data_IF_732844475534
#
_entry.id   IF_732844475534
#
_cell.length_a   1.000
_cell.length_b   1.000
_cell.length_c   1.000
_cell.angle_alpha   90.00
_cell.angle_beta   90.00
_cell.angle_gamma   90.00
#
_symmetry.space_group_name_H-M   'P 1'
#
loop_
_entity.id
_entity.type
_entity.pdbx_description
1 polymer ?
#
# COMPACT_ATOMS: atom_id res chain seq x y z
N UNK A 1 19.12 -36.19 8.38
CA UNK A 1 17.93 -35.25 9.48
C UNK A 1 18.45 -33.62 9.51
N UNK A 2 18.49 -33.04 7.83
CA UNK A 2 17.19 -32.17 8.29
C UNK A 2 16.78 -31.18 8.87
N UNK A 3 17.99 -30.24 8.99
CA UNK A 3 18.24 -28.87 9.60
C UNK A 3 19.17 -27.94 9.01
N UNK A 4 18.16 -27.02 8.22
CA UNK A 4 18.70 -25.90 7.15
C UNK A 4 17.73 -25.64 6.01
N UNK A 5 16.64 -25.94 5.95
CA UNK A 5 15.56 -25.72 4.65
C UNK A 5 14.31 -24.19 4.88
N UNK A 6 14.59 -23.77 6.29
CA UNK A 6 13.09 -23.29 6.69
C UNK A 6 13.96 -21.62 6.49
N UNK A 7 15.24 -21.31 6.99
CA UNK A 7 15.67 -19.94 6.71
C UNK A 7 16.05 -19.44 5.45
N UNK A 8 15.83 -20.03 4.20
CA UNK A 8 16.49 -19.83 3.28
C UNK A 8 15.13 -18.77 2.21
N UNK A 9 14.19 -18.13 3.08
CA UNK A 9 12.96 -17.64 2.13
C UNK A 9 13.16 -15.77 2.58
N UNK A 10 13.83 -15.86 3.53
CA UNK A 10 14.06 -14.56 4.08
C UNK A 10 15.05 -13.17 3.41
N UNK A 11 15.89 -13.57 2.29
CA UNK A 11 16.74 -12.79 1.31
C UNK A 11 16.69 -12.54 0.40
N UNK A 12 15.04 -12.14 0.25
CA UNK A 12 14.74 -11.66 -1.90
C UNK A 12 14.44 -10.04 -1.06
N UNK A 13 14.95 -8.98 -0.50
CA UNK A 13 14.44 -7.37 -0.32
C UNK A 13 15.75 -6.89 -0.07
N UNK A 14 16.87 -7.15 -0.62
CA UNK A 14 18.12 -6.21 -0.03
C UNK A 14 17.80 -4.60 -1.42
N UNK A 15 17.79 -4.19 -1.99
CA UNK A 15 17.42 -3.32 -2.94
C UNK A 15 16.44 -1.99 -3.49
N UNK A 16 15.60 -3.34 -4.11
CA UNK A 16 13.83 -3.26 -4.46
C UNK A 16 13.15 -1.94 -3.33
N UNK A 17 13.63 -3.03 -1.92
CA UNK A 17 12.03 -2.51 -1.23
C UNK A 17 12.87 -1.73 -0.42
N UNK A 18 14.38 -1.27 -0.17
CA UNK A 18 14.79 0.07 0.11
C UNK A 18 14.43 1.19 -0.62
N UNK A 19 14.62 0.92 -2.08
CA UNK A 19 14.29 1.94 -2.90
C UNK A 19 12.65 2.36 -2.94
N UNK A 20 11.73 1.58 -2.84
CA UNK A 20 9.97 1.77 -2.48
C UNK A 20 9.97 2.43 -1.52
N UNK A 21 11.01 2.00 -0.45
CA UNK A 21 10.54 2.51 1.05
C UNK A 21 11.26 4.16 1.25
N UNK A 22 11.82 4.60 0.75
CA UNK A 22 12.77 5.87 -0.04
C UNK A 22 11.59 6.99 -0.49
N UNK A 23 11.44 6.04 -2.15
CA UNK A 23 10.59 6.99 -2.62
C UNK A 23 8.46 7.06 -1.67
N UNK A 24 8.10 5.87 -1.02
CA UNK A 24 7.42 6.21 0.10
C UNK A 24 7.74 7.51 0.96
N UNK A 25 8.51 7.55 1.77
CA UNK A 25 8.62 8.15 2.82
C UNK A 25 8.75 9.73 1.98
N UNK A 26 8.75 10.17 0.95
CA UNK A 26 8.83 11.08 0.57
C UNK A 26 7.62 12.26 0.21
N UNK A 27 6.66 11.21 -0.03
CA UNK A 27 5.28 11.86 -0.23
C UNK A 27 4.17 11.70 0.61
N UNK A 28 3.22 12.25 1.23
CA UNK A 28 2.03 11.81 1.24
C UNK A 28 1.27 11.00 0.24
N UNK A 29 1.33 9.82 0.71
CA UNK A 29 0.96 8.33 0.22
C UNK A 29 -1.49 8.16 0.55
N UNK A 30 -1.61 7.87 -0.17
CA UNK A 30 -3.26 7.97 -0.06
C UNK A 30 -4.05 7.02 -0.92
N UNK A 31 -5.09 6.24 -0.30
CA UNK A 31 -5.93 5.42 -1.31
C UNK A 31 -7.47 6.49 -1.66
N UNK A 32 -7.85 6.20 -2.70
CA UNK A 32 -8.96 7.08 -3.37
C UNK A 32 -9.57 6.06 -4.20
N UNK A 33 -11.17 5.93 -3.44
CA UNK A 33 -12.25 5.36 -4.40
C UNK A 33 -12.16 5.41 -5.90
N UNK A 34 -12.11 4.10 -6.38
CA UNK A 34 -12.22 4.05 -7.93
C UNK A 34 -13.38 3.27 -8.18
N UNK A 35 -13.93 3.80 -9.77
CA UNK A 35 -15.46 2.67 -9.98
C UNK A 35 -14.56 1.31 -10.30
N UNK A 36 -13.67 1.40 -11.28
CA UNK A 36 -12.63 0.09 -12.01
C UNK A 36 -12.40 -0.80 -10.97
N UNK A 37 -11.52 0.05 -10.46
CA UNK A 37 -10.28 -1.13 -9.99
C UNK A 37 -10.61 -1.11 -7.94
N UNK A 38 -11.75 -0.12 -7.75
CA UNK A 38 -12.63 -0.32 -6.01
C UNK A 38 -11.78 0.98 -5.51
N UNK A 39 -10.26 0.63 -5.67
CA UNK A 39 -9.33 1.65 -4.63
C UNK A 39 -8.21 2.09 -5.38
N UNK A 40 -7.39 3.05 -5.70
CA UNK A 40 -6.47 3.47 -6.16
C UNK A 40 -5.02 4.37 -5.13
N UNK A 41 -4.17 3.65 -5.67
CA UNK A 41 -3.35 4.94 -4.71
C UNK A 41 -2.85 5.73 -5.75
N UNK A 42 -2.42 6.75 -4.27
CA UNK A 42 -1.98 8.34 -5.20
C UNK A 42 -1.24 8.83 -4.25
N UNK A 43 -0.69 10.08 -4.40
CA UNK A 43 0.22 10.95 -3.55
C UNK A 43 -0.55 12.76 -3.34
N UNK A 44 -0.79 13.35 -2.18
CA UNK A 44 -0.50 14.33 -2.64
C UNK A 44 0.29 15.20 -2.89
N UNK A 45 -0.50 16.09 -4.02
CA UNK A 45 0.94 17.57 -5.00
C UNK A 45 0.62 18.87 -4.32
N UNK A 46 -1.01 19.14 -4.08
CA UNK A 46 -1.10 20.42 -3.11
C UNK A 46 -2.48 20.14 -2.28
N UNK A 47 -2.40 20.76 -1.04
CA UNK A 47 -3.15 20.97 -0.07
C UNK A 47 -3.99 22.23 -0.03
N UNK A 48 -5.34 22.39 -0.14
CA UNK A 48 -5.79 23.65 -0.42
C UNK A 48 -7.18 23.45 0.45
N UNK A 49 -7.74 23.85 1.68
CA UNK A 49 -8.24 23.62 2.72
C UNK A 49 -8.66 22.64 2.57
N UNK A 50 -9.83 22.20 2.76
CA UNK A 50 -10.46 21.09 2.47
C UNK A 50 -10.50 19.80 0.81
N UNK A 51 -9.45 20.94 0.48
CA UNK A 51 -9.47 20.12 -1.50
C UNK A 51 -8.14 19.33 -1.37
N UNK A 52 -8.01 18.46 -1.80
CA UNK A 52 -6.40 17.64 -1.78
C UNK A 52 -6.39 18.01 -3.73
N UNK A 53 -5.31 18.06 -4.31
CA UNK A 53 -4.78 17.74 -5.51
C UNK A 53 -3.91 16.61 -5.20
N UNK A 54 -4.51 15.28 -6.09
CA UNK A 54 -3.65 14.28 -5.89
C UNK A 54 -3.10 13.76 -7.78
N UNK A 55 -1.97 13.15 -7.38
CA UNK A 55 -1.59 12.23 -8.84
C UNK A 55 -1.67 11.13 -8.12
N UNK A 56 -2.35 10.36 -9.40
CA UNK A 56 -3.05 8.96 -9.00
C UNK A 56 -1.59 7.98 -9.46
N UNK A 57 -2.20 6.46 -9.19
CA UNK A 57 -1.09 5.45 -9.86
C UNK A 57 -0.99 5.39 -11.31
N UNK A 58 -2.62 5.72 -11.91
CA UNK A 58 -3.02 5.62 -12.95
C UNK A 58 -2.34 7.06 -13.70
N UNK A 59 -1.00 7.85 -13.41
CA UNK A 59 -1.04 8.95 -13.98
C UNK A 59 -1.92 9.99 -13.78
N UNK A 60 -3.28 9.35 -13.36
CA UNK A 60 -4.20 10.79 -13.71
C UNK A 60 -3.79 11.59 -12.23
N UNK A 61 -4.38 12.79 -12.90
CA UNK A 61 -4.57 14.21 -11.21
C UNK A 61 -5.92 14.07 -11.34
N UNK A 62 -6.62 14.27 -9.79
CA UNK A 62 -7.66 14.78 -9.54
C UNK A 62 -7.61 15.57 -8.39
N UNK A 63 -8.77 16.23 -7.96
CA UNK A 63 -8.57 17.10 -6.93
C UNK A 63 -10.37 16.45 -6.05
N UNK A 64 -10.13 15.83 -4.69
CA UNK A 64 -10.98 15.03 -3.82
C UNK A 64 -10.93 15.97 -2.57
N UNK A 65 -12.08 15.93 -2.21
CA UNK A 65 -11.87 16.29 -0.58
C UNK A 65 -11.15 15.50 0.48
N UNK A 66 -10.80 16.02 1.41
CA UNK A 66 -9.64 15.43 2.14
C UNK A 66 -10.42 14.49 3.38
N UNK A 67 -11.51 14.99 3.39
CA UNK A 67 -12.63 13.46 3.94
C UNK A 67 -12.49 11.92 3.00
N UNK A 68 -12.57 12.13 1.73
CA UNK A 68 -13.25 11.17 0.51
C UNK A 68 -11.44 10.40 0.04
N UNK A 69 -10.73 10.55 1.15
CA UNK A 69 -9.04 9.57 1.05
C UNK A 69 -8.91 9.09 2.31
N UNK A 70 -8.17 7.91 1.96
CA UNK A 70 -8.08 7.31 3.06
C UNK A 70 -6.20 7.38 3.47
N UNK A 71 -5.85 7.08 4.32
CA UNK A 71 -4.06 6.91 4.49
C UNK A 71 -3.99 5.41 4.44
N UNK A 72 -2.24 5.75 3.59
CA UNK A 72 -2.13 4.42 3.03
C UNK A 72 -0.53 3.86 3.59
N UNK A 73 -0.69 2.70 3.90
CA UNK A 73 0.04 1.95 4.89
C UNK A 73 1.80 1.90 3.78
N UNK A 74 2.61 2.29 4.69
CA UNK A 74 4.23 1.62 4.03
C UNK A 74 4.01 0.05 3.14
N UNK A 75 4.92 0.18 2.35
CA UNK A 75 4.88 -0.78 1.54
C UNK A 75 5.91 -1.98 2.51
N UNK A 76 6.09 -1.92 3.90
CA UNK A 76 6.77 -3.16 4.39
C UNK A 76 5.78 -3.47 5.13
N UNK A 77 4.38 -3.14 5.10
CA UNK A 77 3.46 -3.40 5.73
C UNK A 77 2.11 -4.30 4.15
N UNK A 78 2.80 -4.77 3.23
CA UNK A 78 2.22 -5.50 2.42
C UNK A 78 2.74 -6.81 2.58
N UNK A 79 1.58 -7.53 2.37
CA UNK A 79 1.59 -9.22 2.65
C UNK A 79 1.55 -9.39 3.92
N UNK A 80 1.10 -8.70 4.70
CA UNK A 80 0.96 -9.20 6.23
C UNK A 80 0.23 -10.80 6.67
N UNK A 81 0.86 -11.23 7.43
CA UNK A 81 -0.34 -12.35 7.73
C UNK A 81 -1.07 -11.96 8.36
N UNK A 82 -1.50 -11.19 10.27
CA UNK A 82 -2.28 -10.63 10.44
C UNK A 82 -2.69 -8.96 9.91
N UNK A 83 -3.87 -8.84 9.32
CA UNK A 83 -4.00 -7.32 9.30
C UNK A 83 -4.55 -6.66 10.39
N UNK A 84 -4.32 -6.63 11.56
CA UNK A 84 -4.34 -5.99 13.09
C UNK A 84 -2.78 -5.22 12.91
N UNK A 85 -2.00 -5.38 12.23
CA UNK A 85 -1.08 -5.25 12.22
C UNK A 85 -0.42 -4.09 11.42
N UNK A 86 -1.81 -3.91 10.64
CA UNK A 86 -1.45 -2.59 9.85
C UNK A 86 -1.95 -1.75 10.43
N UNK A 87 -0.68 -0.27 10.18
CA UNK A 87 -0.89 0.85 10.73
C UNK A 87 -2.28 1.86 10.92
N UNK A 88 -2.88 1.44 9.78
CA UNK A 88 -4.05 2.37 9.17
C UNK A 88 -4.54 0.81 8.79
N UNK A 89 -5.76 0.30 9.91
CA UNK A 89 -6.68 -0.16 9.04
C UNK A 89 -7.76 0.48 8.89
N UNK A 90 -7.94 0.74 7.59
CA UNK A 90 -9.08 0.84 6.78
C UNK A 90 -9.21 0.30 5.68
N UNK A 91 -10.57 0.23 4.53
CA UNK A 91 -11.06 -0.94 3.60
C UNK A 91 -10.79 -0.74 2.31
N UNK A 92 -9.81 0.01 2.23
CA UNK A 92 -8.56 0.50 0.91
C UNK A 92 -7.29 -0.48 1.21
N UNK A 93 -6.96 0.14 2.77
CA UNK A 93 -5.53 -1.20 2.82
C UNK A 93 -6.31 -2.50 3.41
N UNK A 94 -7.15 -3.03 3.53
CA UNK A 94 -6.69 -4.43 4.08
C UNK A 94 -7.80 -5.02 2.21
N UNK A 95 -8.33 -4.42 1.37
CA UNK A 95 -8.41 -5.11 0.40
C UNK A 95 -7.43 -5.14 -1.04
N UNK A 96 -6.60 -4.27 -0.55
CA UNK A 96 -4.80 -4.06 -0.83
C UNK A 96 -4.07 -5.03 -0.70
N UNK A 97 -4.13 -5.16 0.84
CA UNK A 97 -3.32 -6.24 1.81
C UNK A 97 -3.82 -7.96 1.09
N UNK A 98 -5.12 -7.91 0.74
CA UNK A 98 -5.83 -9.07 0.31
C UNK A 98 -5.22 -9.19 -1.06
N UNK A 99 -5.47 -8.48 -1.82
CA UNK A 99 -5.15 -8.50 -2.92
C UNK A 99 -4.12 -9.49 -3.63
N UNK A 100 -2.57 -8.74 -3.00
CA UNK A 100 -1.49 -8.93 -3.01
C UNK A 100 -0.95 -10.65 -2.22
N UNK A 101 -1.69 -10.87 -1.04
CA UNK A 101 -1.46 -12.06 -0.84
C UNK A 101 -2.50 -13.42 -2.11
N UNK A 102 -3.32 -12.32 -2.28
CA UNK A 102 -4.38 -13.81 -3.18
C UNK A 102 -3.44 -13.73 -4.72
N UNK A 103 -2.94 -12.92 -5.30
CA UNK A 103 -1.74 -13.16 -6.20
C UNK A 103 -0.24 -13.63 -6.17
N UNK A 104 -0.51 -13.82 -4.39
CA UNK A 104 1.40 -14.12 -4.30
C UNK A 104 1.02 -16.24 -3.46
N UNK A 105 -0.13 -16.50 -3.61
CA UNK A 105 -0.73 -17.29 -3.15
C UNK A 105 -0.47 -17.62 -1.98
N UNK A 106 -0.72 -16.89 -0.75
CA UNK A 106 -0.86 -16.96 0.72
C UNK A 106 -1.78 -16.16 0.83
N UNK A 107 -2.82 -16.96 0.73
CA UNK A 107 -4.48 -17.20 1.16
C UNK A 107 -4.80 -17.02 2.38
N UNK A 108 -3.75 -17.83 3.17
CA UNK A 108 -3.63 -18.76 4.66
C UNK A 108 -2.52 -19.03 5.06
N UNK A 109 -1.30 -18.65 4.82
CA UNK A 109 -0.31 -19.18 5.25
C UNK A 109 0.24 -17.92 6.56
#
# INVERSE_FOLDING_TARGET
MTQNLTERVRLGGGVNDALQQSQWAEKKWVWVADKEEGYLSGYVTKEEGDKMELKLSNDTVVTVNSNDIEKMNPPKFDKVEDMADLTYLNEASVVHNLRLRYYSDLIYV
#
